data_IF_085187011085
#
_entry.id   IF_085187011085
#
_cell.length_a   1.000
_cell.length_b   1.000
_cell.length_c   1.000
_cell.angle_alpha   90.00
_cell.angle_beta   90.00
_cell.angle_gamma   90.00
#
_symmetry.space_group_name_H-M   'P 1'
#
loop_
_entity.id
_entity.type
_entity.pdbx_description
1 polymer ?
#
# COMPACT_ATOMS: atom_id res chain seq x y z
N UNK A 1 8.66 -4.43 -19.43
CA UNK A 1 7.36 -3.89 -20.42
C UNK A 1 6.59 -3.04 -19.03
N UNK A 2 6.07 -1.90 -20.14
CA UNK A 2 5.57 -0.83 -19.23
C UNK A 2 4.34 -1.30 -18.69
N UNK A 3 3.80 -1.15 -17.40
CA UNK A 3 2.46 -0.92 -17.00
C UNK A 3 1.74 0.38 -16.91
N UNK A 4 0.86 0.28 -16.70
CA UNK A 4 -0.55 1.43 -16.59
C UNK A 4 -1.85 0.84 -15.99
N UNK A 5 -2.33 1.79 -15.58
CA UNK A 5 -3.84 1.43 -14.50
C UNK A 5 -4.56 2.31 -15.08
N UNK A 6 -5.96 1.97 -15.27
CA UNK A 6 -7.28 2.95 -16.04
C UNK A 6 -7.95 2.45 -15.04
N UNK A 7 -9.17 3.07 -15.51
CA UNK A 7 -10.45 2.82 -14.64
C UNK A 7 -11.19 1.47 -15.46
N UNK A 8 -12.46 0.63 -15.16
CA UNK A 8 -12.63 -0.46 -15.56
C UNK A 8 -13.88 0.13 -16.65
N UNK A 9 -14.26 1.31 -16.97
CA UNK A 9 -15.19 1.64 -18.05
C UNK A 9 -13.91 2.05 -19.39
N UNK A 10 -12.80 2.21 -19.20
CA UNK A 10 -11.65 2.32 -20.12
C UNK A 10 -11.36 0.54 -20.74
N UNK A 11 -11.88 -0.53 -20.13
CA UNK A 11 -11.50 -1.61 -20.86
C UNK A 11 -12.91 -1.95 -21.84
N UNK A 12 -12.91 -1.86 -22.98
CA UNK A 12 -13.75 -2.79 -24.18
C UNK A 12 -13.50 -4.14 -23.75
N UNK A 13 -14.01 -4.82 -24.69
CA UNK A 13 -14.17 -6.35 -25.30
C UNK A 13 -13.01 -6.59 -25.65
N UNK A 14 -12.47 -6.24 -26.65
CA UNK A 14 -11.25 -6.40 -27.55
C UNK A 14 -10.48 -5.05 -27.61
N UNK A 15 -10.02 -3.78 -26.76
CA UNK A 15 -9.49 -2.66 -26.60
C UNK A 15 -9.55 -2.36 -25.39
N UNK A 16 -8.13 -1.32 -25.21
CA UNK A 16 -8.23 -0.32 -24.00
C UNK A 16 -8.35 0.73 -24.18
N UNK A 17 -8.63 1.98 -23.95
CA UNK A 17 -8.70 3.59 -23.94
C UNK A 17 -7.75 4.00 -23.04
N UNK A 18 -6.76 4.34 -23.15
CA UNK A 18 -5.66 4.87 -22.33
C UNK A 18 -5.67 6.67 -22.60
N UNK A 19 -6.00 7.32 -21.40
CA UNK A 19 -6.40 8.74 -21.43
C UNK A 19 -5.76 9.52 -20.57
N UNK A 20 -5.27 10.97 -20.75
CA UNK A 20 -5.20 11.94 -19.57
C UNK A 20 -3.10 11.55 -19.65
N UNK A 21 -2.51 11.70 -18.60
CA UNK A 21 -1.19 11.74 -18.09
C UNK A 21 -0.53 10.36 -18.69
N UNK A 22 -1.14 9.38 -18.48
CA UNK A 22 -0.81 7.85 -19.20
C UNK A 22 -0.55 8.06 -20.95
N UNK A 23 -1.70 8.32 -21.24
CA UNK A 23 -1.97 8.63 -22.71
C UNK A 23 -0.50 9.86 -23.32
N UNK A 24 -0.45 10.72 -22.31
CA UNK A 24 0.77 11.64 -22.63
C UNK A 24 2.25 10.82 -22.18
N UNK A 25 2.37 9.95 -21.07
CA UNK A 25 3.58 9.39 -20.72
C UNK A 25 3.68 8.24 -22.00
N UNK A 26 3.14 7.43 -22.13
CA UNK A 26 3.13 6.81 -23.55
C UNK A 26 3.76 7.59 -24.86
N UNK A 27 2.61 8.51 -25.17
CA UNK A 27 3.22 9.56 -26.52
C UNK A 27 4.77 10.33 -26.78
N UNK A 28 4.61 10.80 -25.76
CA UNK A 28 5.96 11.93 -25.48
C UNK A 28 7.00 11.30 -24.46
N UNK A 29 6.97 10.20 -23.02
CA UNK A 29 8.15 9.93 -22.84
C UNK A 29 8.52 8.68 -23.09
N UNK A 30 7.93 7.82 -23.40
CA UNK A 30 8.27 6.31 -24.05
C UNK A 30 8.33 6.33 -25.39
N UNK A 31 7.72 7.48 -25.75
CA UNK A 31 7.80 7.55 -28.16
C UNK A 31 7.14 6.34 -28.17
N UNK A 32 6.16 5.67 -27.83
CA UNK A 32 5.83 4.66 -28.34
C UNK A 32 5.00 4.65 -29.55
N UNK A 33 4.77 3.60 -30.47
CA UNK A 33 4.43 3.44 -31.91
C UNK A 33 3.39 2.47 -31.61
N UNK A 34 2.57 2.22 -32.92
CA UNK A 34 1.70 1.12 -33.18
C UNK A 34 2.53 -0.22 -33.32
N UNK A 35 1.66 -0.74 -32.67
CA UNK A 35 2.55 -2.63 -32.61
C UNK A 35 3.56 -2.78 -31.09
N UNK A 36 3.67 -1.38 -30.59
CA UNK A 36 4.60 -1.83 -29.20
C UNK A 36 3.49 -2.45 -28.06
N UNK A 37 3.86 -3.07 -27.42
CA UNK A 37 3.22 -3.80 -25.89
C UNK A 37 3.45 -3.02 -24.48
N UNK A 38 2.25 -3.16 -24.49
CA UNK A 38 1.83 -2.46 -22.82
C UNK A 38 1.05 -3.58 -21.78
N UNK A 39 1.41 -3.44 -20.60
CA UNK A 39 0.49 -3.85 -19.75
C UNK A 39 -0.74 -3.06 -19.18
N UNK A 40 -1.34 -3.32 -19.55
CA UNK A 40 -2.67 -2.60 -18.81
C UNK A 40 -3.73 -3.27 -17.64
N UNK A 41 -3.78 -2.62 -16.45
CA UNK A 41 -4.54 -3.31 -15.47
C UNK A 41 -5.90 -2.53 -14.97
N UNK A 42 -6.87 -2.84 -15.25
CA UNK A 42 -8.34 -2.06 -14.11
C UNK A 42 -7.91 -1.90 -12.80
N UNK A 43 -6.85 -2.33 -12.22
CA UNK A 43 -6.59 -2.06 -10.39
C UNK A 43 -7.48 -3.48 -9.76
N UNK A 44 -8.27 -3.65 -9.98
CA UNK A 44 -9.43 -4.82 -10.07
C UNK A 44 -9.60 -6.02 -10.21
N UNK A 45 -9.87 -6.58 -11.71
CA UNK A 45 -10.65 -7.62 -11.93
C UNK A 45 -9.10 -7.76 -13.47
N UNK A 46 -9.09 -7.27 -13.88
CA UNK A 46 -8.37 -6.87 -15.13
C UNK A 46 -7.26 -6.91 -15.71
N UNK A 47 -6.56 -7.53 -16.47
CA UNK A 47 -5.03 -7.01 -16.39
C UNK A 47 -5.01 -7.67 -17.72
N UNK A 48 -3.80 -7.23 -18.97
CA UNK A 48 -4.07 -7.64 -20.16
C UNK A 48 -2.78 -7.21 -20.86
N UNK A 49 -1.97 -7.84 -21.59
CA UNK A 49 -1.00 -7.73 -22.39
C UNK A 49 -2.38 -6.89 -23.71
N UNK A 50 -1.60 -5.36 -24.06
CA UNK A 50 -1.92 -4.90 -25.21
C UNK A 50 -1.10 -4.49 -26.35
N UNK A 51 -1.43 -4.40 -27.72
CA UNK A 51 -0.53 -3.77 -28.42
C UNK A 51 -1.02 -2.21 -28.67
N UNK A 52 -0.45 -1.19 -28.87
CA UNK A 52 -0.92 -0.23 -29.27
C UNK A 52 -0.83 0.19 -30.55
N UNK A 53 -2.38 0.23 -30.77
CA UNK A 53 -3.02 0.57 -32.62
C UNK A 53 -2.70 1.87 -33.14
N UNK A 54 -3.36 2.82 -31.95
CA UNK A 54 -2.90 4.55 -32.47
C UNK A 54 -2.86 5.22 -31.29
N UNK A 55 -1.87 6.32 -31.38
CA UNK A 55 -1.61 7.55 -30.47
C UNK A 55 -2.60 8.84 -30.75
N UNK A 56 -3.23 9.71 -30.46
CA UNK A 56 -3.69 10.59 -30.67
C UNK A 56 -3.55 11.70 -29.82
N UNK A 57 -3.54 12.98 -29.77
CA UNK A 57 -3.62 14.46 -28.89
C UNK A 57 -4.17 13.61 -27.57
N UNK A 58 -3.73 12.92 -26.60
CA UNK A 58 -4.05 13.04 -25.19
C UNK A 58 -4.74 11.84 -24.79
N UNK A 59 -4.87 11.02 -26.08
CA UNK A 59 -5.38 9.49 -25.93
C UNK A 59 -4.65 8.17 -26.98
N UNK A 60 -4.72 7.11 -26.14
CA UNK A 60 -3.79 5.90 -26.75
C UNK A 60 -4.79 4.51 -26.76
N UNK A 61 -5.36 4.33 -27.69
CA UNK A 61 -5.90 2.70 -28.29
C UNK A 61 -4.64 1.63 -28.26
N UNK A 62 -5.59 1.06 -27.68
CA UNK A 62 -4.84 -0.58 -27.95
C UNK A 62 -5.12 -1.78 -27.67
N UNK A 63 -5.11 -2.37 -28.38
CA UNK A 63 -5.96 -3.47 -28.53
C UNK A 63 -5.41 -4.80 -27.64
N UNK A 64 -6.55 -5.44 -27.15
CA UNK A 64 -5.99 -6.46 -26.22
C UNK A 64 -5.58 -7.53 -26.97
N UNK A 65 -3.95 -8.12 -26.59
CA UNK A 65 -3.58 -9.70 -27.11
C UNK A 65 -4.23 -10.62 -26.49
N UNK A 66 -3.64 -10.85 -25.02
CA UNK A 66 -4.12 -11.48 -24.21
C UNK A 66 -4.48 -11.15 -22.83
N UNK A 67 -5.24 -11.49 -22.19
CA UNK A 67 -5.41 -11.58 -20.62
C UNK A 67 -4.72 -11.86 -19.92
N UNK A 68 -3.98 -11.85 -18.54
CA UNK A 68 -3.00 -11.90 -18.02
C UNK A 68 -3.83 -12.14 -16.42
N UNK A 69 -2.84 -13.04 -15.49
CA UNK A 69 -3.34 -13.28 -14.48
C UNK A 69 -3.39 -12.44 -13.20
N UNK A 70 -4.52 -12.19 -12.31
CA UNK A 70 -4.34 -11.20 -11.36
C UNK A 70 -3.59 -11.95 -10.11
N UNK A 71 -2.47 -12.25 -9.77
CA UNK A 71 -1.90 -13.27 -8.84
C UNK A 71 -0.89 -12.75 -8.44
N UNK A 72 -0.53 -11.22 -8.46
CA UNK A 72 0.79 -10.60 -7.73
C UNK A 72 0.14 -10.10 -6.52
N UNK A 73 -0.70 -10.52 -5.90
CA UNK A 73 -1.31 -9.75 -4.94
C UNK A 73 -1.01 -10.86 -3.57
N UNK A 74 -0.39 -10.55 -2.45
CA UNK A 74 -0.54 -11.20 -1.42
C UNK A 74 -1.90 -11.63 -0.79
N UNK A 75 -2.16 -12.97 -0.28
CA UNK A 75 -3.71 -13.60 0.55
C UNK A 75 -3.53 -12.32 1.76
N UNK A 76 -2.53 -12.43 2.47
CA UNK A 76 -2.28 -11.51 3.69
C UNK A 76 -1.91 -10.23 3.74
N UNK A 77 -3.35 -9.87 3.49
CA UNK A 77 -3.50 -7.79 3.08
C UNK A 77 -3.40 -7.13 4.26
N UNK A 78 -2.14 -6.54 4.43
CA UNK A 78 -1.39 -5.87 4.95
C UNK A 78 -2.14 -4.32 4.59
N UNK A 79 -2.33 -3.40 5.87
CA UNK A 79 -2.78 -1.99 5.85
C UNK A 79 -1.65 -1.77 6.85
N UNK A 80 -1.03 -0.35 6.13
CA UNK A 80 -0.09 0.26 6.84
C UNK A 80 -0.58 1.68 7.49
N UNK A 81 -0.95 1.32 8.89
CA UNK A 81 -1.10 2.72 9.82
C UNK A 81 0.20 3.50 10.18
N UNK A 82 -0.11 4.64 9.27
CA UNK A 82 1.36 5.57 9.72
C UNK A 82 0.80 6.89 10.34
N UNK A 83 1.24 7.31 11.07
CA UNK A 83 1.48 8.38 11.95
C UNK A 83 2.01 9.47 10.71
N UNK A 84 1.20 11.03 10.80
CA UNK A 84 2.33 11.88 9.91
C UNK A 84 3.52 12.06 10.04
N UNK A 85 4.51 11.47 9.41
CA UNK A 85 5.75 11.87 9.62
C UNK A 85 6.30 13.11 9.46
N UNK A 86 7.23 13.92 9.60
CA UNK A 86 7.42 15.07 9.05
C UNK A 86 8.25 15.01 7.63
N UNK A 87 8.08 16.23 6.80
CA UNK A 87 8.72 16.55 5.63
C UNK A 87 8.14 15.24 5.14
N UNK A 88 8.36 14.74 3.42
CA UNK A 88 8.21 13.91 2.55
C UNK A 88 8.85 12.60 3.06
N UNK A 89 8.58 12.15 4.50
CA UNK A 89 9.09 10.16 4.55
C UNK A 89 7.99 10.35 4.33
N UNK A 90 6.80 10.55 4.77
CA UNK A 90 5.46 9.76 4.30
C UNK A 90 5.36 9.25 2.80
N UNK A 91 5.77 10.09 2.24
CA UNK A 91 6.24 9.05 0.33
C UNK A 91 6.83 8.46 -0.29
N UNK A 92 7.67 8.63 1.19
CA UNK A 92 9.03 7.04 0.96
C UNK A 92 8.00 5.94 1.10
N UNK A 93 7.31 6.14 2.74
CA UNK A 93 6.61 4.98 3.41
C UNK A 93 6.09 4.15 2.27
N UNK A 94 4.92 5.43 1.49
CA UNK A 94 4.19 5.18 0.58
C UNK A 94 4.59 4.01 -0.88
N UNK A 95 5.61 4.78 -0.88
CA UNK A 95 6.51 4.11 -2.33
C UNK A 95 6.75 2.67 -1.84
N UNK A 96 7.62 2.76 -1.07
CA UNK A 96 8.54 1.44 -0.49
C UNK A 96 7.37 0.01 -0.01
N UNK A 97 6.54 0.88 0.87
CA UNK A 97 5.51 -0.40 1.56
C UNK A 97 4.57 -0.65 -0.08
N UNK A 98 4.33 0.13 -1.09
CA UNK A 98 3.49 -0.47 -2.20
C UNK A 98 4.80 -1.58 -2.51
N UNK A 99 5.56 -1.44 -2.93
CA UNK A 99 6.55 -1.74 -3.55
C UNK A 99 6.73 -3.23 -2.99
N UNK A 100 6.88 -2.94 -1.40
CA UNK A 100 6.87 -4.43 -0.74
C UNK A 100 5.38 -5.13 -0.97
N UNK A 101 4.27 -4.67 -1.05
CA UNK A 101 3.01 -5.57 -0.87
C UNK A 101 1.73 -4.67 -0.20
N UNK A 102 2.04 -3.64 0.62
CA UNK A 102 0.59 -2.79 0.90
C UNK A 102 -0.29 -2.81 0.40
N UNK A 103 -1.33 -3.23 0.94
CA UNK A 103 -3.06 -3.42 0.41
C UNK A 103 -3.59 -1.88 0.56
N UNK A 104 -3.16 -0.96 1.39
CA UNK A 104 -3.86 0.02 2.25
C UNK A 104 -2.83 1.08 2.80
N UNK A 105 -2.91 2.14 2.84
CA UNK A 105 -2.26 3.20 3.47
C UNK A 105 -3.29 4.49 4.70
N UNK A 106 -3.13 4.17 6.07
CA UNK A 106 -4.56 4.72 6.84
C UNK A 106 -3.31 6.14 7.42
N UNK A 107 -2.85 7.18 7.02
CA UNK A 107 -2.53 8.47 8.00
C UNK A 107 -3.00 8.37 9.12
N UNK A 108 -2.92 8.87 10.28
CA UNK A 108 -2.97 9.38 11.14
C UNK A 108 -2.74 10.56 12.25
N UNK A 109 -3.42 11.27 13.30
CA UNK A 109 -2.71 12.01 13.92
C UNK A 109 -2.79 11.32 15.53
N UNK A 110 -1.03 11.34 15.99
CA UNK A 110 -1.29 10.89 17.39
C UNK A 110 -0.48 12.21 17.97
N UNK A 111 -1.14 12.12 19.38
CA UNK A 111 -0.46 12.98 20.22
C UNK A 111 0.57 13.67 20.23
N UNK A 112 1.57 12.97 19.77
CA UNK A 112 3.21 13.25 19.38
C UNK A 112 3.40 13.90 18.14
N UNK A 113 2.39 14.07 17.15
CA UNK A 113 2.68 14.22 15.86
C UNK A 113 2.96 15.91 16.34
N UNK A 114 4.01 16.03 15.27
CA UNK A 114 4.67 17.75 15.12
C UNK A 114 3.76 18.13 14.12
N UNK A 115 3.52 17.66 12.85
CA UNK A 115 2.85 18.16 12.12
C UNK A 115 1.66 18.94 12.10
N UNK A 116 1.47 19.78 12.48
CA UNK A 116 -0.14 20.64 12.06
C UNK A 116 -0.70 20.40 10.59
N UNK A 117 -2.05 19.73 11.23
CA UNK A 117 -2.69 19.60 10.08
C UNK A 117 -3.56 20.23 9.17
N UNK A 118 -3.10 20.76 7.82
CA UNK A 118 -4.17 22.01 7.39
C UNK A 118 -5.28 21.17 6.31
N UNK A 119 -6.42 21.09 6.43
CA UNK A 119 -7.17 20.61 5.99
C UNK A 119 -7.34 21.35 4.29
N UNK A 120 -6.72 22.54 3.87
CA UNK A 120 -6.99 22.85 2.43
C UNK A 120 -5.77 22.31 1.81
N UNK A 121 -4.99 21.85 2.29
CA UNK A 121 -3.94 21.01 1.83
C UNK A 121 -3.96 19.71 1.67
N UNK A 122 -4.65 19.11 2.47
CA UNK A 122 -4.90 17.47 2.87
C UNK A 122 -5.30 16.96 1.15
N UNK A 123 -6.32 17.65 0.64
CA UNK A 123 -6.52 17.15 -0.84
C UNK A 123 -5.17 16.84 -1.69
N UNK A 124 -4.47 17.90 -1.87
CA UNK A 124 -3.69 18.20 -2.67
C UNK A 124 -2.47 17.11 -2.90
N UNK A 125 -2.19 17.09 -1.09
CA UNK A 125 -1.55 16.02 -0.49
C UNK A 125 -2.01 14.27 -0.60
N UNK A 126 -3.02 14.18 -1.05
CA UNK A 126 -3.75 13.20 -1.01
C UNK A 126 -3.30 12.37 -2.45
N UNK A 127 -3.94 13.53 -3.51
CA UNK A 127 -3.58 13.18 -4.88
C UNK A 127 -2.40 12.94 -4.74
N UNK A 128 -0.89 13.85 -4.27
CA UNK A 128 0.19 13.43 -4.75
C UNK A 128 0.90 11.97 -3.88
N UNK A 129 0.18 11.98 -3.07
CA UNK A 129 0.17 10.29 -2.18
C UNK A 129 -0.12 9.14 -3.06
N UNK A 130 -1.26 9.23 -3.83
CA UNK A 130 -2.08 8.59 -4.95
C UNK A 130 -0.95 7.92 -5.99
N UNK A 131 -0.61 8.96 -6.73
CA UNK A 131 0.04 9.42 -7.74
C UNK A 131 1.62 8.24 -7.37
N UNK A 132 2.14 8.45 -6.36
CA UNK A 132 3.15 8.03 -5.98
C UNK A 132 2.64 6.45 -5.32
N UNK A 133 1.70 6.13 -4.99
CA UNK A 133 1.36 4.52 -5.18
C UNK A 133 0.50 4.18 -6.62
N UNK A 134 0.47 5.19 -7.28
CA UNK A 134 0.18 4.10 -8.87
C UNK A 134 1.29 4.40 -9.41
N UNK A 135 2.57 4.85 -9.63
CA UNK A 135 3.82 4.81 -10.37
C UNK A 135 4.66 3.61 -9.93
N UNK A 136 4.79 3.45 -7.96
CA UNK A 136 5.05 2.47 -7.47
C UNK A 136 4.76 1.52 -7.50
N UNK A 137 3.10 0.65 -7.55
CA UNK A 137 2.41 -0.10 -8.05
C UNK A 137 2.99 -0.51 -10.11
N UNK A 138 3.26 0.34 -10.57
CA UNK A 138 3.64 0.29 -12.35
C UNK A 138 4.77 -0.22 -12.40
N UNK A 139 5.89 0.43 -10.96
CA UNK A 139 6.84 -0.10 -11.38
C UNK A 139 7.22 -1.51 -10.89
N UNK A 140 6.48 -1.49 -9.51
CA UNK A 140 6.57 -3.17 -8.72
C UNK A 140 5.57 -4.17 -9.73
N UNK A 141 5.11 -4.06 -10.25
CA UNK A 141 4.63 -4.18 -11.38
C UNK A 141 3.46 -5.53 -10.75
N UNK A 142 2.27 -4.74 -9.92
CA UNK A 142 1.14 -4.90 -8.98
C UNK A 142 -0.18 -4.90 -9.46
N UNK A 143 -0.83 -5.89 -9.54
CA UNK A 143 -2.08 -5.63 -10.26
C UNK A 143 -3.11 -4.80 -9.57
N UNK A 144 -2.67 -4.10 -8.46
CA UNK A 144 -3.96 -3.38 -7.91
C UNK A 144 -2.48 -2.27 -6.84
N UNK A 145 -3.45 -0.52 -7.29
CA UNK A 145 -2.85 0.41 -6.45
C UNK A 145 -3.42 0.23 -4.78
N UNK A 146 -2.64 0.38 -4.02
CA UNK A 146 -3.08 0.49 -2.48
C UNK A 146 -3.88 1.46 -2.46
N UNK A 147 -4.63 1.30 -1.60
CA UNK A 147 -5.94 2.40 -1.43
C UNK A 147 -4.62 3.76 0.33
N UNK A 148 -5.29 5.22 -0.58
CA UNK A 148 -4.78 5.81 0.31
C UNK A 148 -5.63 6.61 1.16
N UNK A 149 -6.32 6.19 2.58
CA UNK A 149 -7.20 6.37 3.29
C UNK A 149 -6.91 8.14 3.81
N UNK A 150 -8.30 9.09 3.83
CA UNK A 150 -8.07 10.26 4.84
C UNK A 150 -7.54 9.96 6.31
N UNK A 151 -6.47 10.91 6.84
CA UNK A 151 -5.84 11.25 7.71
C UNK A 151 -6.83 11.00 9.15
N UNK A 152 -6.80 9.81 9.82
CA UNK A 152 -7.58 9.25 10.61
C UNK A 152 -7.42 10.04 12.10
N UNK A 153 -7.87 10.84 12.76
CA UNK A 153 -7.64 10.83 14.87
C UNK A 153 -7.74 9.56 15.27
N UNK A 154 -6.81 9.70 16.11
CA UNK A 154 -5.77 8.12 16.73
C UNK A 154 -7.18 7.59 17.25
N UNK A 155 -8.54 8.54 18.39
CA UNK A 155 -9.70 7.37 17.99
C UNK A 155 -10.31 7.02 16.54
N UNK A 156 -10.26 7.71 15.76
CA UNK A 156 -11.23 7.06 14.54
C UNK A 156 -10.41 6.04 13.87
N UNK A 157 -8.97 5.77 14.28
CA UNK A 157 -7.61 4.62 13.83
C UNK A 157 -8.48 3.68 14.87
N UNK A 158 -7.99 3.84 16.21
CA UNK A 158 -9.24 3.02 17.27
C UNK A 158 -10.05 1.97 16.60
N UNK A 159 -11.29 2.86 16.06
CA UNK A 159 -12.42 2.34 15.81
C UNK A 159 -12.51 1.34 14.73
N UNK A 160 -11.38 1.40 13.80
CA UNK A 160 -10.98 0.89 12.37
C UNK A 160 -10.45 -0.61 12.71
N UNK A 161 -9.89 -0.71 14.18
CA UNK A 161 -9.09 -2.01 14.87
C UNK A 161 -10.18 -3.14 14.17
N UNK A 162 -11.48 -3.16 14.84
CA UNK A 162 -12.58 -4.40 14.20
C UNK A 162 -12.63 -5.03 13.28
N UNK A 163 -11.90 -3.92 11.85
CA UNK A 163 -12.23 -4.58 10.64
C UNK A 163 -10.82 -5.47 10.24
N UNK A 164 -9.50 -5.57 11.10
CA UNK A 164 -8.71 -6.63 11.22
C UNK A 164 -8.60 -7.92 12.14
N UNK A 165 -8.00 -8.88 11.42
CA UNK A 165 -8.22 -10.33 12.04
C UNK A 165 -6.63 -9.85 12.96
N UNK A 166 -6.14 -8.83 12.69
CA UNK A 166 -4.81 -8.66 13.68
C UNK A 166 -4.20 -7.35 13.33
N UNK A 167 -4.20 -6.70 14.63
CA UNK A 167 -3.59 -5.07 14.63
C UNK A 167 -2.29 -5.40 15.36
N UNK A 168 -1.39 -4.96 15.17
CA UNK A 168 -0.22 -4.66 15.52
C UNK A 168 0.71 -3.38 15.90
N UNK A 169 1.09 -2.87 16.86
CA UNK A 169 1.68 -1.46 17.06
C UNK A 169 3.01 -1.86 17.23
N UNK A 170 4.05 -1.07 16.40
CA UNK A 170 5.22 -0.91 16.59
C UNK A 170 5.46 -0.11 17.74
N UNK A 171 5.92 -0.85 19.13
CA UNK A 171 6.51 0.35 20.14
C UNK A 171 7.85 -0.28 21.03
N UNK A 172 8.73 0.43 21.35
CA UNK A 172 9.78 0.08 22.25
C UNK A 172 9.92 -0.43 23.45
N UNK A 173 9.79 -1.59 23.73
CA UNK A 173 9.48 -1.94 25.28
C UNK A 173 10.67 -3.14 25.12
N UNK A 174 11.13 -2.65 26.45
CA UNK A 174 12.36 -3.36 26.74
C UNK A 174 12.61 -4.75 26.59
N UNK A 175 11.37 -5.28 27.41
CA UNK A 175 10.44 -6.88 27.35
C UNK A 175 9.48 -7.15 26.94
N UNK A 176 9.02 -6.09 25.70
CA UNK A 176 7.81 -6.63 24.86
C UNK A 176 7.97 -7.98 24.15
N UNK A 177 6.60 -8.02 23.84
CA UNK A 177 6.75 -9.12 22.45
C UNK A 177 7.32 -9.06 21.20
N UNK A 178 8.14 -9.85 20.95
CA UNK A 178 8.62 -9.25 19.47
C UNK A 178 7.57 -9.49 18.31
N UNK A 179 7.36 -9.05 16.88
CA UNK A 179 6.92 -9.04 15.84
C UNK A 179 6.19 -10.30 15.36
N UNK A 180 7.25 -11.25 15.60
CA UNK A 180 7.24 -13.08 15.66
C UNK A 180 6.02 -13.33 16.17
N UNK A 181 6.28 -13.44 17.61
CA UNK A 181 5.62 -13.77 18.34
C UNK A 181 4.09 -13.76 18.40
N UNK A 182 3.61 -12.55 17.56
CA UNK A 182 2.58 -12.23 17.45
C UNK A 182 2.09 -12.45 16.14
N UNK A 183 2.96 -12.74 15.72
CA UNK A 183 2.46 -13.36 13.71
C UNK A 183 2.52 -15.00 13.75
N UNK A 184 3.09 -15.51 14.42
CA UNK A 184 3.39 -16.97 14.60
C UNK A 184 2.12 -17.79 14.54
N UNK A 185 1.88 -17.25 16.15
CA UNK A 185 0.40 -18.44 16.20
C UNK A 185 -1.12 -17.55 15.77
N UNK A 186 -0.79 -16.39 14.80
CA UNK A 186 -2.27 -16.17 13.90
C UNK A 186 -2.02 -16.73 12.33
N UNK A 187 -1.03 -17.26 11.84
CA UNK A 187 -0.37 -17.29 10.71
C UNK A 187 -0.84 -19.07 11.00
N UNK A 188 -0.09 -19.55 12.04
CA UNK A 188 -0.64 -21.17 12.01
C UNK A 188 -2.27 -21.68 12.23
N UNK A 189 -2.95 -20.83 12.58
CA UNK A 189 -4.94 -20.86 12.52
C UNK A 189 -5.45 -20.62 11.15
N UNK A 190 -4.40 -19.86 10.24
CA UNK A 190 -5.07 -19.84 9.04
C UNK A 190 -5.62 -21.03 8.38
N UNK A 191 -5.90 -21.25 7.55
CA UNK A 191 -6.19 -22.33 6.62
C UNK A 191 -4.93 -21.61 5.35
N UNK A 192 -4.47 -23.09 4.91
CA UNK A 192 -3.10 -22.62 3.95
C UNK A 192 -3.55 -21.80 2.64
N UNK A 193 -5.11 -21.53 2.57
CA UNK A 193 -5.90 -20.43 1.28
C UNK A 193 -6.81 -19.11 1.70
N UNK A 194 -6.62 -19.29 2.96
CA UNK A 194 -7.67 -18.19 3.67
C UNK A 194 -6.41 -16.97 3.60
N UNK A 195 -7.14 -16.17 3.16
CA UNK A 195 -6.99 -14.49 3.37
C UNK A 195 -6.79 -13.78 4.56
N UNK A 196 -6.45 -12.85 4.71
CA UNK A 196 -6.77 -12.48 6.33
C UNK A 196 -5.85 -10.79 6.07
N UNK A 197 -6.87 -9.94 7.31
CA UNK A 197 -6.78 -8.16 7.35
C UNK A 197 -5.37 -8.21 8.10
N UNK A 198 -4.45 -7.61 8.30
CA UNK A 198 -3.64 -7.31 9.19
C UNK A 198 -3.52 -5.67 9.07
N UNK A 199 -3.18 -5.13 10.61
CA UNK A 199 -2.87 -3.82 10.68
C UNK A 199 -1.45 -3.62 11.31
N UNK A 200 -0.71 -2.66 10.56
CA UNK A 200 0.61 -2.40 11.13
C UNK A 200 0.52 -1.06 11.23
N UNK A 201 0.81 -0.60 12.77
CA UNK A 201 0.47 0.79 13.04
C UNK A 201 1.88 1.12 13.30
N UNK A 202 2.08 2.33 12.90
CA UNK A 202 3.81 2.57 13.13
C UNK A 202 3.47 4.43 13.76
N UNK A 203 3.63 4.21 14.88
CA UNK A 203 3.77 5.63 15.78
C UNK A 203 4.74 7.36 15.29
N UNK A 204 4.27 8.28 15.66
CA UNK A 204 5.58 9.28 14.75
C UNK A 204 7.11 9.30 16.07
N UNK A 205 7.65 9.82 15.66
CA UNK A 205 9.22 10.19 15.68
C UNK A 205 9.11 10.32 17.18
N UNK A 206 7.78 10.65 17.75
CA UNK A 206 8.43 11.08 19.70
C UNK A 206 7.52 9.57 20.32
N UNK A 207 7.46 8.37 19.12
CA UNK A 207 6.71 7.52 20.10
C UNK A 207 5.34 7.59 20.31
N UNK A 208 4.29 6.70 21.09
CA UNK A 208 3.46 6.62 21.36
C UNK A 208 3.14 7.19 22.72
N UNK A 209 2.48 7.93 23.41
CA UNK A 209 2.04 8.24 24.63
C UNK A 209 1.69 6.90 25.62
N UNK A 210 1.77 7.26 27.15
CA UNK A 210 1.27 5.88 27.52
C UNK A 210 0.16 5.72 27.24
N UNK A 211 -0.95 6.37 27.44
CA UNK A 211 -2.81 6.65 27.10
C UNK A 211 -2.76 6.35 26.19
N UNK A 212 -2.20 6.18 24.43
CA UNK A 212 -2.04 5.94 23.67
C UNK A 212 -2.02 4.13 23.71
N UNK A 213 -0.83 3.95 24.10
CA UNK A 213 -0.63 2.24 24.51
C UNK A 213 -1.61 1.60 24.94
N UNK A 214 -2.07 2.02 26.03
CA UNK A 214 -3.08 1.56 27.01
C UNK A 214 -4.63 1.41 26.41
N UNK A 215 -4.94 2.54 25.42
CA UNK A 215 -5.92 2.54 24.46
C UNK A 215 -6.01 1.51 23.18
N UNK A 216 -4.83 1.41 22.61
CA UNK A 216 -4.87 0.34 21.57
C UNK A 216 -4.57 -0.81 22.03
N UNK A 217 -4.11 -1.16 23.20
CA UNK A 217 -4.04 -2.27 24.23
C UNK A 217 -5.29 -3.16 24.27
N UNK A 218 -6.80 -2.25 24.76
CA UNK A 218 -8.01 -2.07 25.11
C UNK A 218 -8.85 -2.57 23.81
N UNK A 219 -8.20 -1.63 22.46
CA UNK A 219 -8.78 -2.14 21.54
C UNK A 219 -8.55 -3.48 20.74
N UNK A 220 -8.02 -4.65 21.78
CA UNK A 220 -6.91 -5.66 21.35
C UNK A 220 -6.06 -5.59 19.94
N UNK A 221 -5.20 -4.55 20.14
CA UNK A 221 -3.95 -4.44 19.24
C UNK A 221 -2.77 -4.65 19.97
N UNK A 222 -1.84 -5.18 19.18
CA UNK A 222 -0.93 -6.19 20.07
C UNK A 222 0.54 -5.17 19.91
N UNK A 223 1.15 -4.93 21.06
CA UNK A 223 2.38 -4.19 21.22
C UNK A 223 3.68 -5.39 20.83
N UNK A 224 4.47 -4.59 19.77
CA UNK A 224 5.29 -5.43 19.36
C UNK A 224 6.60 -4.62 18.44
N UNK A 225 7.77 -5.20 18.99
CA UNK A 225 9.01 -4.76 18.80
C UNK A 225 9.36 -5.24 17.72
N UNK A 226 10.47 -4.80 16.73
CA UNK A 226 11.35 -5.20 15.59
C UNK A 226 12.65 -5.32 15.68
N UNK A 227 12.96 -6.13 16.97
CA UNK A 227 14.44 -6.28 17.65
C UNK A 227 14.75 -5.52 18.50
N UNK A 228 16.17 -5.49 18.55
CA UNK A 228 16.86 -4.41 19.51
C UNK A 228 17.20 -2.90 18.97
N UNK A 229 17.09 -2.91 18.01
CA UNK A 229 17.54 -1.57 17.42
C UNK A 229 16.73 -0.78 17.38
N UNK A 230 16.46 0.81 17.34
CA UNK A 230 15.30 1.61 17.61
C UNK A 230 15.41 2.04 15.62
N UNK A 231 14.31 1.56 14.97
CA UNK A 231 14.21 1.93 13.82
C UNK A 231 13.49 3.56 13.68
N UNK A 232 13.86 4.15 12.43
CA UNK A 232 13.17 5.34 11.80
C UNK A 232 11.25 5.07 11.96
N UNK A 233 10.35 5.92 12.14
CA UNK A 233 9.51 6.13 11.99
C UNK A 233 9.29 4.99 10.19
N UNK A 234 9.60 6.00 9.51
CA UNK A 234 9.73 4.98 7.86
C UNK A 234 10.27 3.50 7.66
N UNK A 235 11.38 3.28 8.15
CA UNK A 235 11.97 2.06 8.11
C UNK A 235 11.06 0.91 8.89
N UNK A 236 10.27 1.35 10.16
CA UNK A 236 9.57 0.70 11.14
C UNK A 236 8.24 -0.38 10.29
N UNK A 237 7.87 0.61 9.45
CA UNK A 237 6.67 -0.04 8.71
C UNK A 237 7.02 -0.95 7.61
N UNK A 238 8.31 -0.71 6.60
CA UNK A 238 8.63 -1.49 5.64
C UNK A 238 9.28 -2.58 6.40
N UNK A 239 10.04 -2.72 7.49
CA UNK A 239 10.50 -3.74 7.82
C UNK A 239 9.34 -4.60 8.55
N UNK A 240 8.26 -3.74 9.65
CA UNK A 240 7.29 -4.86 9.65
C UNK A 240 6.26 -5.61 8.97
N UNK A 241 6.28 -4.77 7.62
CA UNK A 241 5.00 -5.25 6.31
C UNK A 241 5.92 -6.26 5.71
N UNK A 242 7.42 -6.26 5.82
CA UNK A 242 8.19 -7.28 5.05
C UNK A 242 8.19 -8.97 5.96
N UNK A 243 8.34 -8.54 7.13
CA UNK A 243 8.26 -9.63 7.94
C UNK A 243 6.84 -10.07 7.72
N UNK A 244 5.95 -9.30 7.89
CA UNK A 244 4.62 -9.83 7.71
C UNK A 244 4.94 -11.17 6.73
N UNK A 245 4.77 -10.43 5.28
CA UNK A 245 4.85 -11.19 4.11
C UNK A 245 5.61 -11.95 4.05
N UNK A 246 6.84 -12.28 4.26
CA UNK A 246 7.52 -13.66 5.21
C UNK A 246 7.37 -14.43 5.70
N UNK A 247 6.90 -14.33 7.00
CA UNK A 247 6.44 -15.54 8.06
C UNK A 247 5.38 -16.15 7.21
N UNK A 248 4.87 -15.22 6.34
CA UNK A 248 3.21 -15.93 5.98
C UNK A 248 3.40 -16.62 4.81
N UNK A 249 4.80 -16.50 3.99
CA UNK A 249 5.25 -17.49 2.98
C UNK A 249 5.18 -16.59 1.78
N UNK A 250 4.51 -15.53 1.70
CA UNK A 250 4.37 -14.68 0.51
C UNK A 250 5.42 -14.12 -0.44
N UNK A 251 6.17 -14.20 0.39
CA UNK A 251 7.52 -13.47 0.35
C UNK A 251 9.04 -14.49 0.90
N UNK A 252 9.69 -14.72 -0.12
CA UNK A 252 11.13 -15.48 -0.39
C UNK A 252 10.91 -17.00 -0.72
N UNK A 253 9.39 -17.20 -1.36
CA UNK A 253 9.28 -18.43 -2.04
C UNK A 253 8.91 -19.68 -1.01
N UNK A 254 8.07 -20.41 -1.40
CA UNK A 254 7.83 -21.78 -0.48
C UNK A 254 8.86 -22.82 -1.63
#
# INVERSE_FOLDING_TARGET
MQRYFVSAEQFNEHAVIITGDDARHIGKVMRGKPGDKLIVSDGNSREALVAIESIETGQVTANIVEPLAMDHEARIRVTVAQSLPKGDKMETVIQRCTEIGAVSFVPFLSERTIVQYDAKKEGKRLERWRKIAKEAAEQSHRNRIPSIEQPLSWKGLLSSFEAYHLVCYCYEKENGKQLRDALKPFIEQLAPDASAEVLIVVGPEGGFSEKETMEADQAGAVSVGLGKRILRAETAGMAALTCVLYESGEMGGM
#
